data_IF_853579168681
#
_entry.id   IF_853579168681
#
_cell.length_a   1.000
_cell.length_b   1.000
_cell.length_c   1.000
_cell.angle_alpha   90.00
_cell.angle_beta   90.00
_cell.angle_gamma   90.00
#
_symmetry.space_group_name_H-M   'P 1'
#
loop_
_entity.id
_entity.type
_entity.pdbx_description
1 polymer ?
#
# COMPACT_ATOMS: atom_id res chain seq x y z
N UNK A 1 -11.57 12.18 -16.26
CA UNK A 1 -11.08 12.26 -14.75
C UNK A 1 -9.27 12.64 -14.28
N UNK A 2 -9.58 13.52 -13.46
CA UNK A 2 -8.37 13.42 -12.85
C UNK A 2 -7.75 12.04 -12.20
N UNK A 3 -6.53 11.52 -12.22
CA UNK A 3 -6.26 10.44 -11.26
C UNK A 3 -5.05 11.10 -10.69
N UNK A 4 -4.57 10.41 -9.54
CA UNK A 4 -3.72 10.55 -8.74
C UNK A 4 -3.29 8.93 -8.52
N UNK A 5 -1.78 8.70 -8.61
CA UNK A 5 -0.68 7.86 -8.24
C UNK A 5 -0.27 7.94 -6.85
N UNK A 6 -0.15 7.02 -5.54
CA UNK A 6 0.46 7.30 -4.89
C UNK A 6 1.61 6.32 -4.78
N UNK A 7 2.89 7.17 -4.76
CA UNK A 7 4.20 6.29 -4.60
C UNK A 7 5.57 6.39 -5.94
N UNK A 8 6.35 6.03 -5.98
CA UNK A 8 7.61 6.02 -6.58
C UNK A 8 8.57 5.20 -7.39
N UNK A 9 7.96 3.92 -7.49
CA UNK A 9 8.49 2.56 -7.89
C UNK A 9 7.86 2.15 -9.11
N UNK A 10 8.82 1.64 -9.72
CA UNK A 10 8.34 0.96 -11.29
C UNK A 10 6.84 0.26 -11.45
N UNK A 11 6.37 -0.21 -10.06
CA UNK A 11 5.26 -0.51 -10.50
C UNK A 11 4.13 0.76 -10.33
N UNK A 12 4.17 2.07 -9.85
CA UNK A 12 3.56 2.69 -9.64
C UNK A 12 4.12 3.93 -11.26
N UNK A 13 5.29 3.87 -11.99
CA UNK A 13 5.47 3.58 -12.89
C UNK A 13 4.90 3.05 -14.04
N UNK A 14 4.38 1.74 -14.01
CA UNK A 14 3.87 0.90 -15.01
C UNK A 14 2.66 1.15 -14.94
N UNK A 15 1.44 1.75 -13.89
CA UNK A 15 0.52 2.13 -13.43
C UNK A 15 0.20 3.33 -14.46
N UNK A 16 0.88 4.33 -14.05
CA UNK A 16 0.99 5.68 -14.59
C UNK A 16 1.16 5.28 -15.92
N UNK A 17 2.05 5.00 -16.77
CA UNK A 17 2.44 4.56 -17.88
C UNK A 17 0.79 3.96 -19.04
N UNK A 18 0.08 3.15 -18.51
CA UNK A 18 -1.12 2.58 -19.11
C UNK A 18 -2.44 3.53 -18.93
N UNK A 19 -2.72 3.79 -17.54
CA UNK A 19 -3.52 4.75 -17.52
C UNK A 19 -3.52 6.19 -18.19
N UNK A 20 -2.23 6.90 -18.35
CA UNK A 20 -2.15 7.90 -19.31
C UNK A 20 -2.28 7.74 -20.75
N UNK A 21 -2.46 6.51 -21.25
CA UNK A 21 -3.47 5.71 -22.47
C UNK A 21 -4.79 5.44 -22.64
N UNK A 22 -5.16 6.12 -21.38
CA UNK A 22 -6.98 6.03 -21.26
C UNK A 22 -7.39 7.28 -21.39
N UNK A 23 -8.29 7.01 -22.81
CA UNK A 23 -9.22 8.40 -22.86
C UNK A 23 -9.99 8.66 -21.72
N UNK A 24 -10.12 7.97 -20.78
CA UNK A 24 -10.80 8.29 -19.77
C UNK A 24 -9.92 9.38 -18.52
N UNK A 25 -8.84 8.95 -18.39
CA UNK A 25 -7.73 9.90 -17.69
C UNK A 25 -7.48 11.26 -18.26
N UNK A 26 -8.00 12.58 -18.06
CA UNK A 26 -7.84 13.41 -18.34
C UNK A 26 -6.38 14.49 -17.88
N UNK A 27 -6.43 14.26 -16.71
CA UNK A 27 -4.92 14.43 -15.84
C UNK A 27 -4.22 13.77 -15.19
N UNK A 28 -3.29 13.18 -15.27
CA UNK A 28 -2.50 12.17 -14.49
C UNK A 28 -1.33 13.05 -13.72
N UNK A 29 -1.79 13.05 -12.31
CA UNK A 29 -0.57 13.06 -11.26
C UNK A 29 0.10 11.86 -10.43
N UNK A 30 1.22 11.91 -10.05
CA UNK A 30 1.86 10.84 -9.17
C UNK A 30 2.89 11.72 -7.60
N UNK A 31 2.38 11.20 -7.03
CA UNK A 31 2.99 11.31 -5.71
C UNK A 31 4.10 9.94 -4.84
N UNK A 32 4.85 10.90 -4.71
CA UNK A 32 5.94 11.99 -4.82
C UNK A 32 6.34 11.51 -6.28
N UNK A 33 6.11 9.98 -6.76
CA UNK A 33 6.69 9.77 -8.61
C UNK A 33 8.42 10.11 -8.56
N UNK A 34 8.85 9.70 -9.83
CA UNK A 34 10.12 9.09 -10.10
C UNK A 34 10.03 10.24 -12.00
N UNK A 35 11.33 9.64 -11.98
CA UNK A 35 11.58 10.57 -13.06
C UNK A 35 11.20 9.86 -14.49
N UNK A 36 10.69 8.92 -14.20
CA UNK A 36 10.03 8.10 -15.59
C UNK A 36 8.69 8.63 -15.54
N UNK A 37 7.68 8.72 -14.20
CA UNK A 37 7.04 8.98 -14.01
C UNK A 37 6.60 10.74 -14.64
N UNK A 38 7.46 11.43 -14.74
CA UNK A 38 7.53 13.39 -14.58
C UNK A 38 7.81 13.38 -16.47
N UNK A 39 7.58 12.33 -17.21
CA UNK A 39 7.60 12.05 -18.96
C UNK A 39 5.92 11.70 -19.02
N UNK A 40 5.35 11.12 -18.11
CA UNK A 40 4.01 11.02 -18.81
C UNK A 40 2.95 11.38 -17.63
N UNK A 41 3.15 12.01 -16.77
CA UNK A 41 2.36 12.69 -15.41
C UNK A 41 3.04 13.68 -15.03
N UNK A 42 2.02 14.83 -14.14
CA UNK A 42 2.84 15.55 -12.88
C UNK A 42 2.70 15.18 -11.59
N UNK A 43 4.51 14.62 -11.55
CA UNK A 43 4.55 14.57 -10.14
C UNK A 43 4.91 15.46 -9.40
N UNK A 44 4.38 15.37 -7.93
CA UNK A 44 3.52 16.24 -7.14
C UNK A 44 4.72 15.74 -5.85
N UNK A 45 5.29 16.71 -4.92
CA UNK A 45 6.34 16.18 -3.73
C UNK A 45 5.77 16.31 -2.98
N UNK A 46 4.86 15.26 -2.33
CA UNK A 46 4.08 14.69 -1.23
C UNK A 46 4.57 13.30 -0.98
N UNK A 47 4.89 13.59 0.52
CA UNK A 47 5.13 11.84 1.04
C UNK A 47 3.95 11.05 1.14
N UNK A 48 3.65 9.83 1.26
CA UNK A 48 2.76 9.06 1.16
C UNK A 48 2.14 8.78 2.03
N UNK A 49 2.22 9.27 3.17
CA UNK A 49 1.96 9.05 4.59
C UNK A 49 1.58 10.34 5.29
N UNK A 50 1.56 11.60 4.29
CA UNK A 50 1.18 12.85 4.50
C UNK A 50 -0.69 12.72 3.78
N UNK A 51 -1.28 12.45 4.84
CA UNK A 51 -2.96 12.49 4.42
C UNK A 51 -3.41 13.73 4.54
N UNK A 52 -2.70 15.00 5.22
CA UNK A 52 -3.48 16.09 4.61
C UNK A 52 -3.38 16.86 3.52
N UNK A 53 -1.88 16.40 3.13
CA UNK A 53 -1.19 16.53 1.72
C UNK A 53 -1.79 16.56 0.66
N UNK A 54 -2.34 15.25 0.76
CA UNK A 54 -2.95 14.42 -0.48
C UNK A 54 -3.97 14.65 -0.36
N UNK A 55 -5.00 14.82 1.14
CA UNK A 55 -5.95 15.23 0.83
C UNK A 55 -6.22 16.80 0.30
N UNK A 56 -5.82 17.91 0.49
CA UNK A 56 -5.63 19.22 -0.19
C UNK A 56 -4.88 19.32 -1.58
N UNK A 57 -4.49 18.21 -1.97
CA UNK A 57 -3.99 17.73 -3.58
C UNK A 57 -5.37 17.40 -4.31
N UNK A 58 -5.78 16.43 -3.59
CA UNK A 58 -6.92 15.68 -4.19
C UNK A 58 -8.10 17.13 -4.82
N UNK A 59 -8.63 17.93 -3.45
CA UNK A 59 -9.54 18.68 -3.61
C UNK A 59 -8.77 19.91 -4.72
N UNK A 60 -7.47 20.23 -4.36
CA UNK A 60 -7.40 21.23 -5.50
C UNK A 60 -6.51 20.92 -6.83
N UNK A 61 -6.79 20.00 -7.24
CA UNK A 61 -6.44 19.48 -8.59
C UNK A 61 -7.94 18.60 -9.08
N UNK A 62 -9.23 18.52 -8.26
CA UNK A 62 -10.16 17.92 -8.40
C UNK A 62 -10.06 16.62 -9.43
N UNK A 63 -9.16 15.53 -8.13
CA UNK A 63 -9.01 13.93 -8.60
C UNK A 63 -10.18 13.05 -8.11
N UNK A 64 -10.47 12.73 -8.86
CA UNK A 64 -11.47 11.94 -8.85
C UNK A 64 -11.05 10.25 -8.75
N UNK A 65 -10.28 10.12 -8.69
CA UNK A 65 -9.44 8.47 -8.37
C UNK A 65 -7.87 8.68 -7.65
N UNK A 66 -7.66 7.72 -6.91
CA UNK A 66 -6.60 7.99 -5.97
C UNK A 66 -6.17 5.90 -6.30
N UNK A 67 -5.36 5.82 -6.59
CA UNK A 67 -3.98 4.81 -6.47
C UNK A 67 -3.34 4.16 -5.86
N UNK A 68 -3.72 3.62 -4.99
CA UNK A 68 -2.31 3.83 -3.76
C UNK A 68 -1.57 2.79 -4.21
N UNK A 69 0.18 3.01 -4.54
CA UNK A 69 0.49 1.98 -4.95
C UNK A 69 1.70 1.08 -3.82
N UNK A 70 2.04 1.59 -2.47
CA UNK A 70 2.59 1.35 -1.71
C UNK A 70 2.04 0.80 -0.47
N UNK A 71 2.48 -0.37 0.07
CA UNK A 71 1.33 -0.84 1.40
C UNK A 71 1.78 0.09 2.53
N UNK A 72 2.54 0.83 2.77
CA UNK A 72 2.73 1.59 3.97
C UNK A 72 1.50 2.70 4.12
N UNK A 73 1.09 3.27 3.44
CA UNK A 73 -0.02 4.24 3.51
C UNK A 73 -1.22 3.21 3.70
N UNK A 74 -1.22 2.09 3.00
CA UNK A 74 -2.83 1.56 3.52
C UNK A 74 -2.45 0.95 4.65
N UNK A 75 -1.40 -0.19 5.45
CA UNK A 75 -1.26 0.22 6.57
C UNK A 75 -1.36 0.79 7.69
N UNK A 76 -1.01 2.31 7.40
CA UNK A 76 -1.30 3.53 7.71
C UNK A 76 -2.77 3.66 7.77
N UNK A 77 -3.64 3.50 7.36
CA UNK A 77 -5.08 3.61 6.97
C UNK A 77 -5.26 4.73 6.34
N UNK A 78 -5.14 4.98 4.51
CA UNK A 78 -5.67 5.64 3.70
C UNK A 78 -6.39 5.89 3.75
N UNK A 79 -7.15 4.60 3.68
CA UNK A 79 -8.50 4.20 2.82
C UNK A 79 -9.55 4.68 3.90
N UNK A 80 -9.24 4.39 5.22
CA UNK A 80 -10.41 4.42 6.36
C UNK A 80 -10.24 6.24 6.72
N UNK A 81 -9.13 6.94 6.70
CA UNK A 81 -8.93 8.23 6.69
C UNK A 81 -10.20 8.67 5.25
N UNK A 82 -9.97 8.44 3.96
CA UNK A 82 -10.73 9.04 2.73
C UNK A 82 -12.25 8.45 2.96
N UNK A 83 -13.08 7.33 3.93
CA UNK A 83 -13.97 6.92 4.06
C UNK A 83 -15.08 8.04 5.61
N UNK A 84 -13.59 8.40 5.93
CA UNK A 84 -13.99 9.00 7.63
C UNK A 84 -14.30 11.01 6.94
N UNK A 85 -13.21 11.47 5.79
CA UNK A 85 -13.05 12.28 5.72
C UNK A 85 -14.81 13.16 4.49
N UNK A 86 -15.02 13.69 4.85
CA UNK A 86 -15.99 14.04 4.11
C UNK A 86 -15.99 14.79 2.84
N UNK A 87 -14.79 15.60 2.34
CA UNK A 87 -14.63 15.95 1.39
C UNK A 87 -14.24 15.41 0.44
N UNK A 88 -13.47 13.71 1.00
CA UNK A 88 -13.21 12.24 0.20
C UNK A 88 -13.73 11.64 -0.29
N UNK A 89 -15.14 11.34 0.14
CA UNK A 89 -16.40 10.19 -0.18
C UNK A 89 -16.52 10.45 -0.74
N UNK A 90 -16.91 11.17 -1.87
CA UNK A 90 -17.04 10.85 -3.46
C UNK A 90 -15.61 10.77 -4.46
N UNK A 91 -14.63 10.18 -3.61
CA UNK A 91 -13.64 10.40 -4.17
C UNK A 91 -13.07 8.20 -4.44
N UNK A 92 -12.97 7.95 -5.40
CA UNK A 92 -12.77 6.45 -5.51
C UNK A 92 -11.13 6.35 -5.31
N UNK A 93 -11.12 5.19 -3.90
CA UNK A 93 -9.46 5.29 -3.76
C UNK A 93 -9.69 3.76 -3.64
N UNK A 94 -8.47 3.30 -4.87
CA UNK A 94 -8.08 1.76 -5.10
C UNK A 94 -7.03 1.86 -4.07
N UNK A 95 -7.64 0.33 -2.97
CA UNK A 95 -6.33 -0.13 -2.03
C UNK A 95 -7.50 -0.47 -0.87
N UNK A 96 -6.84 -1.54 -0.17
CA UNK A 96 -7.54 -2.42 0.89
C UNK A 96 -7.68 -1.15 2.22
N UNK A 97 -9.15 -1.17 2.98
CA UNK A 97 -9.00 -1.13 4.30
C UNK A 97 -7.59 -1.28 4.69
N UNK A 98 -7.50 -0.51 6.29
CA UNK A 98 -6.25 -0.72 7.48
C UNK A 98 -6.19 -2.24 7.47
N UNK A 99 -7.35 -2.63 8.11
CA UNK A 99 -7.06 -4.26 8.28
C UNK A 99 -6.86 -5.17 7.04
N UNK A 100 -7.37 -4.79 5.90
CA UNK A 100 -7.05 -5.57 4.95
C UNK A 100 -5.77 -5.74 4.58
N UNK A 101 -5.33 -4.54 4.66
CA UNK A 101 -3.80 -4.23 4.16
C UNK A 101 -2.96 -4.69 5.06
N UNK A 102 -3.31 -5.28 6.94
CA UNK A 102 -2.26 -5.77 7.28
C UNK A 102 -2.11 -7.42 6.87
N UNK A 103 -2.84 -7.93 6.14
CA UNK A 103 -2.35 -8.92 5.55
C UNK A 103 -1.40 -9.35 4.17
N UNK A 104 -0.64 -8.26 4.00
CA UNK A 104 0.63 -7.42 3.69
C UNK A 104 1.43 -7.05 4.47
N UNK A 105 0.62 -6.29 5.06
CA UNK A 105 2.15 -5.23 6.23
C UNK A 105 2.65 -6.41 7.37
N UNK A 106 1.61 -7.44 7.74
CA UNK A 106 2.26 -7.76 8.85
C UNK A 106 2.56 -9.82 8.40
N UNK A 107 3.68 -10.02 8.61
CA UNK A 107 4.00 -11.44 8.11
C UNK A 107 2.77 -12.80 9.08
N UNK A 108 3.13 -11.73 10.59
CA UNK A 108 2.49 -12.87 11.22
C UNK A 108 0.86 -12.65 11.56
N UNK A 109 0.10 -11.24 11.14
CA UNK A 109 -1.04 -11.78 10.53
C UNK A 109 -1.81 -12.52 9.74
N UNK A 110 -1.11 -11.84 8.65
CA UNK A 110 -0.24 -12.97 7.64
C UNK A 110 -0.89 -14.95 7.60
N UNK A 111 0.03 -15.29 8.45
CA UNK A 111 0.32 -16.58 9.05
C UNK A 111 -0.69 -16.95 9.75
N UNK A 112 -1.58 -15.97 11.02
CA UNK A 112 -2.72 -16.10 11.76
C UNK A 112 -3.36 -16.72 10.86
N UNK A 113 -3.76 -15.67 9.54
CA UNK A 113 -5.38 -15.94 8.47
C UNK A 113 -4.95 -16.82 8.10
N UNK A 114 -3.95 -17.01 7.24
CA UNK A 114 -3.60 -18.63 6.81
C UNK A 114 -4.23 -19.90 7.49
N UNK A 115 -3.63 -19.41 9.00
CA UNK A 115 -4.19 -20.98 9.98
C UNK A 115 -5.48 -20.68 10.01
N UNK A 116 -6.44 -19.73 10.20
CA UNK A 116 -7.43 -19.95 10.99
C UNK A 116 -8.09 -20.26 9.45
N UNK A 117 -7.54 -19.95 8.44
CA UNK A 117 -8.83 -20.38 7.19
C UNK A 117 -8.10 -21.87 6.62
N UNK A 118 -7.24 -22.43 7.16
CA UNK A 118 -6.88 -23.72 6.55
C UNK A 118 -6.07 -23.50 5.18
N UNK A 119 -5.54 -22.29 4.53
CA UNK A 119 -4.53 -21.93 3.81
C UNK A 119 -3.16 -22.86 3.72
N UNK A 120 -2.83 -23.50 3.27
CA UNK A 120 -1.42 -24.13 3.28
C UNK A 120 -0.40 -23.07 3.09
N UNK A 121 0.60 -22.68 4.43
CA UNK A 121 1.53 -22.05 4.32
C UNK A 121 2.91 -22.89 4.77
N UNK A 122 4.24 -22.35 5.15
CA UNK A 122 5.56 -23.27 6.14
C UNK A 122 4.93 -22.97 7.39
N UNK A 123 5.50 -23.67 8.11
CA UNK A 123 5.40 -23.69 9.60
C UNK A 123 5.96 -22.41 9.98
N UNK A 124 5.54 -21.79 11.05
CA UNK A 124 6.39 -20.76 11.33
C UNK A 124 5.75 -20.56 12.57
N UNK A 125 6.54 -20.02 13.95
CA UNK A 125 6.24 -19.14 15.16
C UNK A 125 6.91 -17.65 15.09
N UNK A 126 5.97 -16.81 15.86
CA UNK A 126 6.52 -15.69 15.82
C UNK A 126 7.56 -15.58 17.64
N UNK A 127 8.33 -15.01 17.44
CA UNK A 127 9.68 -14.79 18.54
C UNK A 127 9.99 -13.04 18.98
N UNK A 128 9.77 -12.79 20.71
CA UNK A 128 10.79 -11.56 21.11
C UNK A 128 12.06 -11.84 20.95
N UNK A 129 12.34 -10.64 21.63
CA UNK A 129 13.86 -10.72 22.06
C UNK A 129 14.00 -11.53 23.15
N UNK A 130 12.47 -11.15 23.91
CA UNK A 130 12.32 -12.19 25.53
C UNK A 130 12.29 -13.84 25.41
N UNK A 131 11.79 -14.51 24.76
CA UNK A 131 11.59 -15.42 23.82
C UNK A 131 12.89 -15.94 23.00
N UNK A 132 13.76 -15.32 22.67
CA UNK A 132 14.91 -16.20 21.42
C UNK A 132 15.83 -17.46 22.20
N UNK A 133 15.21 -18.31 23.49
CA UNK A 133 15.53 -19.06 23.61
C UNK A 133 14.79 -20.15 22.74
N UNK A 134 13.39 -20.14 23.22
CA UNK A 134 12.26 -20.75 22.63
C UNK A 134 12.62 -21.09 20.96
N UNK A 135 12.54 -19.72 20.59
CA UNK A 135 13.39 -19.41 18.98
C UNK A 135 14.20 -20.23 18.51
N UNK A 136 15.11 -20.45 19.57
CA UNK A 136 16.45 -21.75 19.02
C UNK A 136 16.15 -22.76 18.93
N UNK A 137 14.90 -23.18 20.13
CA UNK A 137 14.53 -24.84 20.40
C UNK A 137 13.72 -24.49 19.22
N UNK A 138 12.96 -23.84 19.14
CA UNK A 138 12.10 -24.14 17.34
C UNK A 138 12.45 -24.42 16.22
N UNK A 139 13.75 -23.28 16.08
CA UNK A 139 14.40 -23.77 14.59
C UNK A 139 15.19 -25.13 14.60
N UNK A 140 15.48 -25.78 15.76
CA UNK A 140 15.80 -27.48 16.22
C UNK A 140 14.75 -28.78 15.58
N UNK A 141 13.70 -28.11 15.26
CA UNK A 141 12.56 -28.82 14.97
C UNK A 141 12.01 -28.50 13.62
N UNK A 142 12.25 -28.20 12.82
CA UNK A 142 12.64 -27.58 11.57
C UNK A 142 13.89 -28.00 11.16
N UNK A 143 13.69 -28.43 9.61
CA UNK A 143 14.70 -28.67 8.64
C UNK A 143 15.12 -27.86 7.46
N UNK A 144 16.20 -27.09 7.46
CA UNK A 144 16.81 -26.29 6.19
C UNK A 144 16.60 -26.17 5.29
N UNK A 145 16.38 -25.48 4.09
CA UNK A 145 16.57 -23.91 4.68
C UNK A 145 15.26 -22.81 5.30
N UNK A 146 15.67 -22.15 6.52
CA UNK A 146 15.06 -21.44 7.17
C UNK A 146 15.07 -19.95 6.38
N UNK A 147 13.80 -19.26 6.99
CA UNK A 147 14.11 -18.11 6.23
C UNK A 147 13.47 -17.23 7.87
N UNK A 148 14.38 -16.00 8.38
CA UNK A 148 14.01 -15.22 9.64
C UNK A 148 13.58 -13.85 8.82
#
# INVERSE_FOLDING_TARGET
MNILILGSGGREHTFAYKIAQSKRCKQLFVAPGNAGTSEIATNISISVNDFEAIKKCVINNNIKMVIVGPEDPLVNGIADYFLETTELKNVMLIGPSKVGALLEGSKERAKEFMMDHQIPTAIYQSFTKESLKEGKLFLETLNPPFVL
#
